data_IF_248212693197
#
_entry.id   IF_248212693197
#
_cell.length_a   1.000
_cell.length_b   1.000
_cell.length_c   1.000
_cell.angle_alpha   90.00
_cell.angle_beta   90.00
_cell.angle_gamma   90.00
#
_symmetry.space_group_name_H-M   'P 1'
#
loop_
_entity.id
_entity.type
_entity.pdbx_description
1 polymer ?
#
# COMPACT_ATOMS: atom_id res chain seq x y z
N UNK A 1 -3.05 -12.27 11.09
CA UNK A 1 -2.59 -11.43 9.56
C UNK A 1 -2.08 -10.75 9.75
N UNK A 2 -0.37 -11.39 9.97
CA UNK A 2 0.57 -10.08 10.28
C UNK A 2 0.77 -9.98 8.88
N UNK A 3 1.62 -8.18 8.78
CA UNK A 3 2.08 -7.98 7.00
C UNK A 3 1.21 -7.20 6.57
N UNK A 4 -0.42 -7.21 5.99
CA UNK A 4 -1.08 -6.59 5.20
C UNK A 4 -0.88 -5.13 5.89
N UNK A 5 -0.57 -4.05 4.84
CA UNK A 5 -0.97 -2.85 4.82
C UNK A 5 -2.36 -2.35 4.66
N UNK A 6 -2.97 -1.75 6.08
CA UNK A 6 -3.99 -1.15 5.31
C UNK A 6 -4.39 0.42 5.12
N UNK A 7 -5.01 0.59 4.20
CA UNK A 7 -5.02 2.05 4.17
C UNK A 7 -5.58 2.13 5.03
N UNK A 8 -5.36 3.67 5.51
CA UNK A 8 -6.15 5.13 6.21
C UNK A 8 -7.69 4.91 6.02
N UNK A 9 -8.49 4.68 6.62
CA UNK A 9 -9.95 4.99 5.90
C UNK A 9 -10.44 5.92 5.69
N UNK A 10 -10.00 6.83 6.84
CA UNK A 10 -9.86 8.39 6.73
C UNK A 10 -9.63 9.73 5.56
N UNK A 11 -8.56 8.95 4.62
CA UNK A 11 -8.04 9.05 3.42
C UNK A 11 -8.66 8.83 2.00
N UNK A 12 -9.43 7.31 2.05
CA UNK A 12 -10.39 6.82 0.98
C UNK A 12 -11.69 7.05 0.99
N UNK A 13 -12.48 7.25 -0.34
CA UNK A 13 -13.62 7.43 -0.83
C UNK A 13 -14.28 5.84 -0.54
N UNK A 14 -15.51 5.52 -0.36
CA UNK A 14 -15.79 4.01 -0.24
C UNK A 14 -15.51 3.28 -1.35
N UNK A 15 -15.86 3.72 -2.35
CA UNK A 15 -15.52 2.94 -3.63
C UNK A 15 -14.16 3.02 -4.22
N UNK A 16 -13.12 3.29 -3.70
CA UNK A 16 -11.55 3.31 -3.69
C UNK A 16 -11.18 2.06 -2.49
N UNK A 17 -11.64 1.92 -1.74
CA UNK A 17 -11.71 1.30 -0.17
C UNK A 17 -12.54 0.10 -0.93
N UNK A 18 -13.39 -0.39 -2.03
CA UNK A 18 -13.88 -1.72 -2.08
C UNK A 18 -13.01 -2.05 -3.12
N UNK A 19 -12.78 -1.43 -4.45
CA UNK A 19 -11.41 -1.51 -4.86
C UNK A 19 -10.10 -2.14 -4.75
N UNK A 20 -9.73 -1.09 -3.24
CA UNK A 20 -8.52 -1.75 -3.18
C UNK A 20 -8.57 -3.18 -2.25
N UNK A 21 -9.45 -2.94 -1.70
CA UNK A 21 -9.71 -4.40 -1.08
C UNK A 21 -9.92 -5.87 -1.87
N UNK A 22 -10.14 -5.38 -3.10
CA UNK A 22 -10.63 -6.33 -4.17
C UNK A 22 -9.05 -6.69 -4.69
N UNK A 23 -8.36 -5.50 -4.81
CA UNK A 23 -7.14 -6.32 -5.36
C UNK A 23 -6.16 -6.62 -4.26
N UNK A 24 -5.94 -5.94 -3.33
CA UNK A 24 -5.15 -6.47 -2.30
C UNK A 24 -5.51 -8.15 -2.15
N UNK A 25 -6.99 -8.73 -2.00
CA UNK A 25 -7.08 -9.75 -1.83
C UNK A 25 -6.81 -10.29 -3.00
N UNK A 26 -6.71 -10.08 -4.36
CA UNK A 26 -6.56 -11.15 -5.71
C UNK A 26 -5.35 -10.86 -5.01
N UNK A 27 -4.10 -10.15 -5.09
CA UNK A 27 -2.81 -10.31 -5.06
C UNK A 27 -2.31 -11.36 -4.15
N UNK A 28 -2.47 -11.46 -2.56
CA UNK A 28 -2.79 -11.92 -2.06
C UNK A 28 -2.81 -13.29 -2.38
N UNK A 29 -3.83 -13.64 -2.67
CA UNK A 29 -4.70 -14.93 -3.03
C UNK A 29 -3.28 -15.67 -4.44
N UNK A 30 -3.61 -14.96 -5.03
CA UNK A 30 -2.45 -15.43 -6.33
C UNK A 30 -0.86 -15.60 -6.13
N UNK A 31 -0.32 -14.76 -5.08
CA UNK A 31 1.02 -14.96 -4.49
C UNK A 31 1.48 -15.81 -4.00
N UNK A 32 0.43 -16.44 -3.17
CA UNK A 32 0.39 -17.76 -1.66
C UNK A 32 -0.16 -18.92 -2.62
N UNK A 33 -0.73 -19.34 -4.01
CA UNK A 33 -1.37 -20.05 -4.91
C UNK A 33 0.30 -20.35 -5.57
N UNK A 34 0.52 -19.20 -6.03
CA UNK A 34 1.74 -19.47 -7.26
C UNK A 34 3.34 -19.83 -6.94
N UNK A 35 3.51 -18.35 -5.71
CA UNK A 35 4.47 -18.42 -5.17
C UNK A 35 4.99 -18.70 -3.00
N UNK A 36 4.02 -19.50 -2.34
CA UNK A 36 3.85 -19.36 -1.55
C UNK A 36 3.80 -18.22 -0.44
N UNK A 37 3.37 -18.63 0.76
CA UNK A 37 3.44 -17.74 2.49
C UNK A 37 4.41 -16.63 2.12
N UNK A 38 5.54 -17.17 1.73
CA UNK A 38 7.25 -15.94 1.62
C UNK A 38 6.80 -14.90 1.14
N UNK A 39 6.28 -15.20 -0.36
CA UNK A 39 6.19 -14.33 -1.19
C UNK A 39 4.87 -12.85 -1.31
N UNK A 40 3.83 -13.43 -0.43
CA UNK A 40 3.13 -12.88 -0.17
C UNK A 40 3.59 -12.04 1.10
N UNK A 41 4.40 -12.69 2.38
CA UNK A 41 4.82 -11.73 3.18
C UNK A 41 5.62 -10.48 2.65
N UNK A 42 6.88 -11.19 1.55
CA UNK A 42 7.71 -9.78 1.28
C UNK A 42 7.15 -8.62 0.35
N UNK A 43 6.29 -9.14 -0.12
CA UNK A 43 5.28 -7.51 -0.86
C UNK A 43 4.82 -7.20 -0.40
N UNK A 44 3.93 -7.54 0.87
CA UNK A 44 3.33 -7.15 1.97
C UNK A 44 4.36 -6.03 2.50
N UNK A 45 5.34 -6.40 2.76
CA UNK A 45 6.49 -5.16 3.35
C UNK A 45 6.99 -4.47 2.52
N UNK A 46 7.37 -4.61 1.18
CA UNK A 46 7.54 -4.07 0.62
C UNK A 46 6.50 -2.74 0.20
N UNK A 47 5.11 -3.36 0.36
CA UNK A 47 4.32 -2.18 0.28
C UNK A 47 4.41 -1.17 1.43
N UNK A 48 4.52 -1.69 2.89
CA UNK A 48 4.92 -0.58 3.76
C UNK A 48 6.77 0.24 3.94
N UNK A 49 7.63 -0.08 3.04
CA UNK A 49 8.52 0.65 3.11
C UNK A 49 8.16 1.66 2.11
N UNK A 50 7.58 1.48 0.88
CA UNK A 50 7.32 2.16 -0.17
C UNK A 50 5.83 3.01 0.64
N UNK A 51 5.06 2.70 1.14
CA UNK A 51 4.37 4.19 2.60
C UNK A 51 4.82 4.77 3.14
N UNK A 52 5.87 4.59 3.87
CA UNK A 52 6.93 5.31 4.85
C UNK A 52 7.69 6.20 3.71
N UNK A 53 8.11 6.02 2.49
CA UNK A 53 9.47 6.32 2.00
C UNK A 53 8.34 7.24 1.41
N UNK A 54 7.10 7.39 1.06
CA UNK A 54 6.13 8.47 0.47
C UNK A 54 5.91 9.00 1.18
N UNK A 55 5.48 9.15 2.56
CA UNK A 55 5.04 10.22 3.53
C UNK A 55 6.43 11.13 3.77
N UNK A 56 7.74 10.09 3.76
CA UNK A 56 8.89 10.94 4.39
C UNK A 56 9.07 11.80 3.08
N UNK A 57 8.95 11.52 1.78
CA UNK A 57 8.96 12.34 0.65
C UNK A 57 8.45 13.91 0.62
N UNK A 58 6.96 13.38 1.25
CA UNK A 58 6.06 14.52 1.44
C UNK A 58 6.76 15.34 2.32
N UNK A 59 6.52 15.29 3.36
CA UNK A 59 7.66 15.70 4.17
C UNK A 59 8.79 16.26 4.07
N UNK A 60 9.41 16.29 3.40
CA UNK A 60 10.69 17.04 2.96
C UNK A 60 10.29 17.56 1.87
N UNK A 61 9.23 17.11 1.03
CA UNK A 61 8.97 18.89 -0.10
C UNK A 61 8.72 20.33 0.77
N UNK A 62 10.02 20.92 0.12
CA UNK A 62 9.88 22.47 0.55
C UNK A 62 8.34 23.05 0.77
N UNK A 63 8.10 23.66 1.80
CA UNK A 63 6.48 24.44 1.59
C UNK A 63 6.61 25.55 0.38
N UNK A 64 6.20 25.56 -1.23
CA UNK A 64 6.30 26.55 -1.97
C UNK A 64 7.47 26.40 -2.64
N UNK A 65 7.42 25.62 -4.20
CA UNK A 65 7.83 26.17 -5.37
C UNK A 65 6.03 26.02 -5.99
N UNK A 66 5.45 26.77 -6.06
CA UNK A 66 4.65 26.83 -6.67
C UNK A 66 4.83 26.58 -8.46
N UNK A 67 4.26 25.73 -9.16
CA UNK A 67 4.39 25.41 -10.39
C UNK A 67 3.85 26.58 -11.32
N UNK A 68 4.97 27.59 -12.15
CA UNK A 68 4.57 28.46 -13.32
C UNK A 68 3.87 27.61 -13.98
#
# INVERSE_FOLDING_TARGET
MFGIVRPCTHRLSEGLRVEWMAHLCGLCLALRADHGQFARIVTNYDGLIVSVLTEAQRASRPAGVAPR
#
